data_IF_671432528730
#
_entry.id   IF_671432528730
#
_cell.length_a   1.000
_cell.length_b   1.000
_cell.length_c   1.000
_cell.angle_alpha   90.00
_cell.angle_beta   90.00
_cell.angle_gamma   90.00
#
_symmetry.space_group_name_H-M   'P 1'
#
loop_
_entity.id
_entity.type
_entity.pdbx_description
1 polymer ?
#
# COMPACT_ATOMS: atom_id res chain seq x y z
N UNK A 1 2.61 -15.58 3.33
CA UNK A 1 2.92 -14.23 4.66
C UNK A 1 1.71 -13.07 4.29
N UNK A 2 0.97 -13.12 4.46
CA UNK A 2 -0.46 -11.52 4.26
C UNK A 2 -0.47 -10.63 4.44
N UNK A 3 -1.12 -9.53 3.97
CA UNK A 3 -1.36 -8.88 4.27
C UNK A 3 -2.68 -8.58 5.18
N UNK A 4 -2.81 -8.01 6.39
CA UNK A 4 -3.39 -8.31 7.72
C UNK A 4 -4.99 -7.44 7.44
N UNK A 5 -5.85 -7.50 8.05
CA UNK A 5 -7.60 -7.11 8.24
C UNK A 5 -7.29 -5.90 8.47
N UNK A 6 -6.04 -5.06 9.24
CA UNK A 6 -6.31 -4.14 9.97
C UNK A 6 -5.25 -3.21 8.58
N UNK A 7 -4.78 -3.70 7.59
CA UNK A 7 -4.13 -3.41 6.85
C UNK A 7 -5.01 -3.00 5.63
N UNK A 8 -5.58 -4.30 5.19
CA UNK A 8 -6.80 -4.60 4.41
C UNK A 8 -7.78 -2.96 4.77
N UNK A 9 -8.50 -2.51 5.98
CA UNK A 9 -9.56 -1.93 6.30
C UNK A 9 -8.81 -0.32 5.66
N UNK A 10 -7.65 -0.55 5.98
CA UNK A 10 -6.72 0.91 5.76
C UNK A 10 -7.33 1.36 4.39
N UNK A 11 -6.63 0.26 3.71
CA UNK A 11 -6.48 0.32 2.10
C UNK A 11 -7.79 0.46 1.78
N UNK A 12 -9.12 -0.54 2.18
CA UNK A 12 -10.21 -0.04 2.14
C UNK A 12 -10.84 1.13 1.88
N UNK A 13 -10.91 1.86 2.78
CA UNK A 13 -11.10 3.47 3.22
C UNK A 13 -10.23 4.00 2.51
N UNK A 14 -8.88 4.03 2.49
CA UNK A 14 -8.47 5.11 1.37
C UNK A 14 -8.72 4.85 0.13
N UNK A 15 -8.75 4.11 -0.51
CA UNK A 15 -9.20 4.05 -1.91
C UNK A 15 -10.90 4.03 -2.09
N UNK A 16 -11.65 3.92 -1.38
CA UNK A 16 -13.21 3.94 -1.30
C UNK A 16 -13.46 2.95 -2.79
N UNK A 17 -14.92 2.49 -2.53
CA UNK A 17 -15.36 1.27 -3.64
C UNK A 17 -15.64 2.59 -5.00
N UNK A 18 -15.88 2.07 -6.12
CA UNK A 18 -16.43 2.00 -7.20
C UNK A 18 -17.19 0.90 -8.17
N UNK A 19 -18.19 0.85 -8.71
CA UNK A 19 -18.50 0.18 -9.25
C UNK A 19 -18.00 0.02 -10.61
N UNK A 20 -18.02 1.44 -10.71
CA UNK A 20 -17.75 1.22 -12.52
C UNK A 20 -16.69 2.31 -12.49
N UNK A 21 -16.32 2.31 -14.10
CA UNK A 21 -14.51 2.87 -14.53
C UNK A 21 -15.14 4.05 -14.35
N UNK A 22 -13.84 4.70 -13.61
CA UNK A 22 -13.88 5.96 -13.89
C UNK A 22 -12.15 6.17 -14.06
N UNK A 23 -11.83 7.65 -14.13
CA UNK A 23 -10.42 7.79 -14.83
C UNK A 23 -9.45 8.73 -13.26
N UNK A 24 -8.55 7.91 -12.76
CA UNK A 24 -7.83 8.54 -11.45
C UNK A 24 -7.08 10.10 -11.93
N UNK A 25 -6.90 10.88 -10.56
CA UNK A 25 -6.11 11.65 -11.65
C UNK A 25 -4.96 11.89 -12.05
N UNK A 26 -4.24 10.63 -12.47
CA UNK A 26 -3.40 10.67 -13.73
C UNK A 26 -4.38 10.22 -15.30
N UNK A 27 -5.37 9.91 -14.92
CA UNK A 27 -6.39 9.68 -16.26
C UNK A 27 -6.23 8.71 -16.43
N UNK A 28 -5.54 7.63 -15.55
CA UNK A 28 -6.03 6.04 -15.93
C UNK A 28 -7.45 5.46 -15.68
N UNK A 29 -7.44 4.60 -16.69
CA UNK A 29 -9.16 4.01 -15.86
C UNK A 29 -8.67 3.23 -15.17
N UNK A 30 -9.96 3.33 -13.83
CA UNK A 30 -9.59 2.56 -12.55
C UNK A 30 -11.12 2.06 -12.40
N UNK A 31 -11.24 0.92 -11.36
CA UNK A 31 -12.21 0.29 -11.50
C UNK A 31 -12.35 -0.11 -9.80
N UNK A 32 -13.53 -0.46 -8.93
CA UNK A 32 -13.29 -0.87 -7.76
C UNK A 32 -12.46 -0.38 -6.48
N UNK A 33 -11.36 -0.92 -5.98
CA UNK A 33 -10.90 -0.37 -5.12
C UNK A 33 -9.68 0.26 -5.74
N UNK A 34 -9.43 0.96 -6.80
CA UNK A 34 -8.04 1.54 -7.21
C UNK A 34 -7.19 0.34 -8.03
N UNK A 35 -8.45 -0.56 -8.71
CA UNK A 35 -8.05 -1.38 -9.75
C UNK A 35 -7.68 -0.64 -11.13
N UNK A 36 -6.39 -0.99 -11.82
CA UNK A 36 -6.11 -0.18 -12.88
C UNK A 36 -6.74 -1.14 -14.02
N UNK A 37 -7.63 -0.44 -14.77
CA UNK A 37 -8.16 -1.45 -16.00
C UNK A 37 -6.82 -1.31 -16.46
N UNK A 38 -6.73 -2.69 -17.17
CA UNK A 38 -5.94 -3.21 -18.56
C UNK A 38 -6.68 -3.24 -19.18
N UNK A 39 -5.69 -3.12 -20.72
CA UNK A 39 -6.64 -3.41 -22.18
C UNK A 39 -7.18 -4.31 -22.48
N UNK A 40 -6.40 -5.38 -21.78
CA UNK A 40 -6.76 -6.86 -21.74
C UNK A 40 -8.72 -7.20 -21.37
N UNK A 41 -9.17 -6.16 -20.21
CA UNK A 41 -9.95 -6.06 -19.29
C UNK A 41 -11.08 -5.43 -19.59
N UNK A 42 -12.31 -5.94 -19.21
CA UNK A 42 -13.49 -4.89 -19.82
C UNK A 42 -14.34 -4.97 -18.69
N UNK A 43 -15.25 -4.11 -18.20
CA UNK A 43 -16.20 -4.02 -17.38
C UNK A 43 -17.54 -3.17 -18.05
N UNK A 44 -18.01 -3.36 -18.63
CA UNK A 44 -19.35 -2.72 -19.71
C UNK A 44 -20.47 -2.74 -18.73
N UNK A 45 -20.65 -2.94 -17.97
CA UNK A 45 -22.07 -3.25 -16.38
C UNK A 45 -21.25 -2.99 -15.28
N UNK A 46 -20.16 -2.68 -15.17
CA UNK A 46 -19.46 -2.23 -14.05
C UNK A 46 -19.31 -3.41 -12.81
N UNK A 47 -19.02 -3.41 -11.83
CA UNK A 47 -18.64 -4.89 -11.22
C UNK A 47 -19.36 -4.56 -9.35
N UNK A 48 -19.68 -5.67 -9.07
CA UNK A 48 -19.90 -5.70 -7.46
C UNK A 48 -18.61 -5.58 -6.54
N UNK A 49 -18.99 -5.64 -5.34
CA UNK A 49 -18.57 -5.50 -4.64
C UNK A 49 -17.32 -6.93 -4.45
N UNK A 50 -17.93 -8.19 -4.46
CA UNK A 50 -17.16 -9.17 -4.19
C UNK A 50 -15.90 -9.39 -5.40
N UNK A 51 -16.79 -8.88 -6.52
CA UNK A 51 -15.46 -9.07 -7.70
C UNK A 51 -14.25 -7.13 -7.73
N UNK A 52 -14.57 -6.66 -6.79
CA UNK A 52 -13.61 -5.38 -6.61
C UNK A 52 -13.26 -5.70 -5.46
N UNK A 53 -13.31 -6.99 -4.35
CA UNK A 53 -12.51 -7.66 -3.22
C UNK A 53 -11.40 -8.62 -4.53
N UNK A 54 -12.02 -9.23 -5.19
CA UNK A 54 -11.02 -10.33 -5.76
C UNK A 54 -10.44 -10.05 -6.85
N UNK A 55 -10.28 -8.40 -7.14
CA UNK A 55 -9.50 -7.85 -8.04
C UNK A 55 -8.44 -7.39 -7.09
N UNK A 56 -8.95 -6.88 -5.69
CA UNK A 56 -7.71 -6.17 -4.88
C UNK A 56 -6.94 -7.33 -4.15
N UNK A 57 -7.49 -8.14 -3.68
CA UNK A 57 -6.44 -9.55 -3.88
C UNK A 57 -5.22 -9.69 -4.52
N UNK A 58 -5.54 -10.18 -5.97
CA UNK A 58 -4.53 -9.72 -6.65
C UNK A 58 -3.76 -8.59 -6.97
N UNK A 59 -4.29 -7.47 -6.97
CA UNK A 59 -3.21 -6.06 -6.70
C UNK A 59 -2.49 -6.41 -5.35
N UNK A 60 -3.44 -6.57 -4.28
CA UNK A 60 -2.28 -6.89 -3.18
C UNK A 60 -1.45 -7.93 -3.23
N UNK A 61 -1.72 -8.80 -3.63
CA UNK A 61 -1.07 -9.65 -3.79
C UNK A 61 0.43 -9.41 -4.88
N UNK A 62 0.36 -8.43 -5.49
CA UNK A 62 1.28 -7.91 -6.23
C UNK A 62 2.05 -7.21 -5.79
N UNK A 63 1.93 -6.44 -4.72
CA UNK A 63 2.53 -5.57 -3.47
C UNK A 63 2.99 -6.16 -2.52
N UNK A 64 2.84 -6.97 -1.94
CA UNK A 64 3.00 -8.18 -0.86
C UNK A 64 5.04 -8.44 -1.81
N UNK A 65 4.58 -9.53 -2.71
CA UNK A 65 5.67 -10.01 -3.50
C UNK A 65 6.73 -8.65 -3.58
N UNK A 66 6.14 -7.38 -3.77
CA UNK A 66 6.96 -6.03 -3.70
C UNK A 66 7.87 -5.82 -2.71
N UNK A 67 7.09 -6.06 -1.57
CA UNK A 67 7.56 -6.10 -0.55
C UNK A 67 8.49 -7.25 -0.08
N UNK A 68 8.35 -8.10 -0.35
CA UNK A 68 9.16 -9.45 0.36
C UNK A 68 10.58 -9.48 0.02
N UNK A 69 10.43 -8.92 -1.71
CA UNK A 69 11.52 -9.13 -2.67
C UNK A 69 12.31 -8.06 -2.49
N UNK A 70 12.09 -6.55 -1.81
CA UNK A 70 13.14 -5.33 -1.88
C UNK A 70 12.98 -5.59 -0.48
N UNK A 71 12.65 -5.95 0.99
CA UNK A 71 12.96 -5.74 2.39
C UNK A 71 14.01 -7.26 2.54
N UNK A 72 14.91 -6.68 3.42
CA UNK A 72 15.55 -7.54 3.51
C UNK A 72 16.57 -7.85 5.29
N UNK A 73 15.35 -7.60 5.75
CA UNK A 73 15.49 -7.34 7.73
C UNK A 73 14.28 -7.74 7.84
N UNK A 74 14.15 -8.37 9.14
CA UNK A 74 12.86 -9.00 9.97
C UNK A 74 12.02 -8.15 9.75
N UNK A 75 10.80 -7.91 9.39
CA UNK A 75 9.49 -6.45 9.77
C UNK A 75 8.22 -7.56 10.47
N UNK A 76 7.62 -6.96 11.00
CA UNK A 76 6.49 -7.24 12.25
C UNK A 76 5.20 -7.19 11.01
N UNK A 77 3.94 -7.92 11.62
CA UNK A 77 2.85 -7.59 10.51
C UNK A 77 2.41 -6.32 11.04
N UNK A 78 2.42 -5.19 11.18
CA UNK A 78 2.04 -4.08 11.65
C UNK A 78 3.63 -3.19 10.22
N UNK A 79 4.37 -3.41 10.22
CA UNK A 79 5.33 -3.14 9.74
C UNK A 79 4.93 -3.17 8.37
N UNK A 80 4.73 -4.94 7.46
CA UNK A 80 4.46 -5.53 6.65
C UNK A 80 3.30 -4.54 6.14
N UNK A 81 2.27 -4.52 6.92
CA UNK A 81 1.44 -3.86 6.74
C UNK A 81 1.27 -2.42 5.64
N UNK A 82 1.67 -1.47 6.50
CA UNK A 82 2.33 0.22 6.49
C UNK A 82 3.02 -0.16 4.61
N UNK A 83 3.91 -1.05 4.99
CA UNK A 83 4.87 -0.78 3.64
C UNK A 83 3.85 -1.55 2.17
N UNK A 84 2.98 -2.67 2.65
CA UNK A 84 2.34 -2.79 1.39
C UNK A 84 0.72 -1.99 0.84
N UNK A 85 0.29 -1.12 1.77
CA UNK A 85 -0.25 -0.12 1.23
C UNK A 85 0.49 1.05 0.57
N UNK A 86 1.70 1.24 1.12
CA UNK A 86 2.45 1.80 0.78
C UNK A 86 2.50 1.96 -0.79
N UNK A 87 3.15 0.59 -0.70
CA UNK A 87 3.18 0.41 -2.46
C UNK A 87 2.26 0.17 -3.80
N UNK A 88 0.94 -0.28 -3.01
CA UNK A 88 -0.30 0.12 -3.55
C UNK A 88 -0.73 1.41 -3.74
N UNK A 89 -0.55 2.33 -2.99
CA UNK A 89 -0.80 3.62 -3.29
C UNK A 89 0.45 4.03 -3.73
N UNK A 90 1.45 3.82 -3.93
CA UNK A 90 2.95 4.58 -4.69
C UNK A 90 3.35 3.67 -5.05
N UNK A 91 3.52 2.73 -6.04
CA UNK A 91 4.18 2.33 -6.40
C UNK A 91 5.48 1.38 -5.74
N UNK A 92 5.90 0.39 -6.60
CA UNK A 92 7.10 -0.32 -6.38
C UNK A 92 8.43 0.58 -6.49
N UNK A 93 8.22 1.31 -7.81
CA UNK A 93 9.59 2.13 -8.07
C UNK A 93 10.07 3.18 -6.81
N UNK A 94 8.72 3.73 -5.80
CA UNK A 94 8.83 4.39 -5.43
C UNK A 94 9.53 4.33 -3.95
N UNK A 95 8.87 2.71 -3.42
CA UNK A 95 9.65 2.55 -2.45
C UNK A 95 10.75 2.21 -2.97
N UNK A 96 11.21 0.99 -3.97
CA UNK A 96 12.57 1.03 -4.01
C UNK A 96 13.91 1.73 -4.25
N UNK A 97 13.52 2.72 -4.72
CA UNK A 97 14.49 4.38 -4.51
C UNK A 97 14.52 4.85 -3.13
N UNK A 98 13.74 4.14 -2.27
CA UNK A 98 13.17 5.57 -1.08
C UNK A 98 14.48 5.55 -0.09
N UNK A 99 14.66 6.26 0.63
CA UNK A 99 15.61 6.70 2.07
C UNK A 99 14.67 5.56 2.55
N UNK A 100 13.17 5.41 2.77
CA UNK A 100 12.58 4.48 4.03
C UNK A 100 12.98 2.86 3.42
N UNK A 101 13.33 2.37 2.17
CA UNK A 101 13.61 1.01 2.23
C UNK A 101 15.60 0.95 3.06
N UNK A 102 16.08 2.41 2.21
CA UNK A 102 17.28 2.32 2.53
C UNK A 102 17.58 2.16 4.12
N UNK A 103 16.95 3.03 4.69
CA UNK A 103 17.00 2.96 6.38
C UNK A 103 16.46 1.76 7.18
N UNK A 104 15.34 1.50 6.63
CA UNK A 104 14.37 -0.14 7.11
C UNK A 104 15.93 -1.32 7.17
N UNK A 105 16.07 -1.40 6.01
CA UNK A 105 17.45 -2.90 4.86
C UNK A 105 18.84 -2.36 6.34
N UNK A 106 19.10 -1.52 6.92
CA UNK A 106 20.20 -1.14 7.61
C UNK A 106 19.86 -1.47 9.35
N UNK A 107 18.43 -1.51 9.40
CA UNK A 107 18.18 -1.91 10.74
C UNK A 107 17.12 -0.63 11.47
N UNK A 108 17.69 0.51 10.73
CA UNK A 108 16.98 1.82 11.46
C UNK A 108 15.45 2.20 11.18
N UNK A 109 14.75 0.66 11.96
CA UNK A 109 13.46 1.24 12.20
C UNK A 109 12.36 2.54 12.15
N UNK A 110 13.04 2.84 13.28
CA UNK A 110 12.63 4.92 13.56
C UNK A 110 12.68 5.25 12.81
N UNK A 111 13.64 5.41 12.05
CA UNK A 111 13.73 6.68 10.84
C UNK A 111 13.32 6.11 9.56
N UNK A 112 12.65 4.60 9.01
CA UNK A 112 11.96 4.79 8.23
C UNK A 112 10.66 4.70 8.03
N UNK A 113 10.38 4.73 9.71
CA UNK A 113 9.11 5.08 9.77
C UNK A 113 8.81 6.60 9.93
N UNK A 114 9.88 7.16 10.52
CA UNK A 114 9.71 8.99 9.77
C UNK A 114 9.57 9.12 8.54
N UNK A 115 10.48 8.13 8.10
CA UNK A 115 10.33 8.86 6.07
C UNK A 115 9.06 8.52 5.78
N UNK A 116 8.12 7.32 6.42
CA UNK A 116 6.68 7.51 5.41
C UNK A 116 6.00 8.63 5.75
N UNK A 117 6.07 9.80 6.61
CA UNK A 117 5.52 10.79 6.68
C UNK A 117 5.54 11.91 5.73
N UNK A 118 6.89 11.60 5.00
CA UNK A 118 7.45 12.21 3.87
C UNK A 118 6.86 12.65 2.48
N UNK A 119 6.27 11.28 2.47
CA UNK A 119 5.67 10.97 1.17
C UNK A 119 4.02 11.52 1.20
N UNK A 120 3.85 12.90 1.29
CA UNK A 120 2.57 13.42 1.49
C UNK A 120 2.07 14.84 0.47
N UNK A 121 3.26 15.21 -0.43
CA UNK A 121 3.20 15.79 -1.39
C UNK A 121 2.89 14.93 -2.90
N UNK A 122 2.12 15.80 -3.92
CA UNK A 122 2.07 15.98 -5.55
C UNK A 122 3.03 17.28 -5.76
N UNK A 123 4.36 16.68 -6.04
CA UNK A 123 5.32 17.77 -6.48
C UNK A 123 5.38 18.70 -5.00
N UNK A 124 5.75 20.18 -5.12
CA UNK A 124 6.16 20.69 -4.14
C UNK A 124 4.80 21.14 -3.22
N UNK A 125 3.24 20.44 -3.15
CA UNK A 125 2.17 20.66 -2.80
C UNK A 125 1.24 19.22 -1.16
N UNK A 126 1.48 19.55 -0.25
CA UNK A 126 1.07 18.42 0.46
C UNK A 126 -0.33 18.41 0.38
N UNK A 127 -0.79 16.84 0.36
CA UNK A 127 -2.12 16.97 -0.03
C UNK A 127 -2.73 16.08 1.22
N UNK A 128 -3.16 16.64 1.64
CA UNK A 128 -4.28 16.20 3.41
C UNK A 128 -4.90 14.87 3.22
N UNK A 129 -5.56 14.05 1.54
CA UNK A 129 -5.31 12.75 1.51
C UNK A 129 -4.79 11.51 1.83
N UNK A 130 -2.85 12.03 1.20
CA UNK A 130 -1.77 11.41 0.96
C UNK A 130 -1.46 11.44 2.77
N UNK A 131 -1.55 12.80 3.27
CA UNK A 131 -0.86 12.79 4.49
C UNK A 131 -1.73 11.85 5.63
N UNK A 132 -2.98 12.10 5.57
CA UNK A 132 -3.67 11.12 6.32
C UNK A 132 -3.89 9.24 5.88
N UNK A 133 -2.82 9.08 4.96
CA UNK A 133 -2.86 7.50 4.73
C UNK A 133 -1.39 7.19 5.26
N UNK A 134 -0.41 8.44 5.00
CA UNK A 134 0.89 8.16 6.27
C UNK A 134 0.50 7.90 7.04
N UNK A 135 0.03 8.84 7.81
CA UNK A 135 -0.16 8.50 9.47
C UNK A 135 -0.70 7.21 9.91
N UNK A 136 -1.95 7.20 9.06
CA UNK A 136 -2.43 5.78 9.40
C UNK A 136 -1.36 4.57 9.15
N UNK A 137 -0.74 4.22 8.02
CA UNK A 137 0.24 3.41 7.69
C UNK A 137 1.65 3.77 8.93
N UNK A 138 1.48 4.71 9.69
CA UNK A 138 2.88 5.00 10.62
C UNK A 138 2.01 4.69 11.96
N UNK A 139 0.83 4.58 12.12
CA UNK A 139 0.23 4.01 13.32
C UNK A 139 0.06 2.49 13.15
N UNK A 140 -0.11 1.53 11.70
CA UNK A 140 0.30 0.50 11.57
C UNK A 140 1.66 0.19 12.36
N UNK A 141 2.25 0.70 11.29
CA UNK A 141 3.53 0.37 11.88
C UNK A 141 4.15 0.37 13.33
N UNK A 142 3.90 0.98 13.99
CA UNK A 142 4.06 1.38 15.51
C UNK A 142 2.76 0.26 16.73
N UNK A 143 1.76 -0.47 15.94
CA UNK A 143 0.74 -0.86 16.71
C UNK A 143 1.22 -1.64 17.39
N UNK A 144 0.90 -1.94 18.75
CA UNK A 144 1.82 -3.05 19.74
C UNK A 144 0.78 -4.37 19.53
N UNK A 145 -0.37 -4.50 18.86
CA UNK A 145 -1.19 -6.08 18.64
C UNK A 145 -0.37 -6.40 17.85
N UNK A 146 0.64 -6.06 16.23
CA UNK A 146 0.86 -6.32 15.39
C UNK A 146 2.41 -6.52 15.56
N UNK A 147 2.49 -6.77 16.62
CA UNK A 147 4.37 -6.87 16.37
C UNK A 147 5.04 -8.25 16.21
N UNK A 148 3.92 -9.09 16.01
CA UNK A 148 4.67 -10.81 15.23
C UNK A 148 5.53 -10.23 14.04
N UNK A 149 6.20 -11.06 14.37
CA UNK A 149 7.06 -11.08 12.88
C UNK A 149 7.00 -11.74 12.00
N UNK A 150 6.63 -11.13 10.83
CA UNK A 150 6.17 -12.14 9.83
C UNK A 150 6.89 -12.16 8.45
N UNK A 151 8.53 -11.59 8.48
CA UNK A 151 9.40 -11.60 7.39
C UNK A 151 10.57 -11.82 8.78
N UNK A 152 11.26 -12.86 8.13
CA UNK A 152 12.27 -13.03 9.29
C UNK A 152 13.52 -14.00 8.10
N UNK A 153 14.89 -13.02 8.24
CA UNK A 153 16.13 -13.81 7.22
C UNK A 153 17.11 -14.41 8.26
N UNK A 154 16.90 -15.05 8.23
CA UNK A 154 17.71 -16.16 9.16
C UNK A 154 19.17 -16.48 8.57
#
# INVERSE_FOLDING_TARGET
MAFGSAGLSLLKKSEGFRNRIYFDPADIPTIGYGHRVLPSESFPNGIDEAQASQLLAQDIHAAEQTVLKLVKVAITQGQFDALVDFVYNLGANRLAASTLLRDLNIGRYDAAAEQLLMWDHVGTKEVAGLKARREAEFHLWHNPLLRAEVVSWA
#
